data_IF_180679298936
#
_entry.id   IF_180679298936
#
_cell.length_a   1.000
_cell.length_b   1.000
_cell.length_c   1.000
_cell.angle_alpha   90.00
_cell.angle_beta   90.00
_cell.angle_gamma   90.00
#
_symmetry.space_group_name_H-M   'P 1'
#
loop_
_entity.id
_entity.type
_entity.pdbx_description
1 polymer ?
#
# COMPACT_ATOMS: atom_id res chain seq x y z
N UNK A 1 0.42 3.33 -6.28
CA UNK A 1 0.91 4.10 -5.23
C UNK A 1 2.63 4.79 -5.72
N UNK A 2 2.52 5.63 -4.91
CA UNK A 2 3.71 6.80 -5.11
C UNK A 2 4.82 6.15 -4.24
N UNK A 3 6.08 5.90 -4.74
CA UNK A 3 7.22 4.71 -3.52
C UNK A 3 8.23 6.13 -3.60
N UNK A 4 8.66 7.04 -2.80
CA UNK A 4 9.50 7.33 -2.62
C UNK A 4 11.14 6.62 -2.40
N UNK A 5 12.31 7.30 -3.07
CA UNK A 5 13.03 6.32 -3.64
C UNK A 5 14.22 6.63 -2.11
N UNK A 6 14.06 7.93 -1.56
CA UNK A 6 15.13 8.49 -0.88
C UNK A 6 16.09 9.17 -1.18
N UNK A 7 17.67 8.38 -1.89
CA UNK A 7 18.29 8.78 -2.74
C UNK A 7 18.97 8.30 -3.86
N UNK A 8 18.73 8.64 -5.08
CA UNK A 8 18.11 9.94 -5.41
C UNK A 8 16.96 9.84 -4.87
N UNK A 9 16.47 11.07 -4.94
CA UNK A 9 15.26 11.82 -4.75
C UNK A 9 14.61 11.62 -5.42
N UNK A 10 13.67 9.93 -5.93
CA UNK A 10 13.02 9.86 -6.86
C UNK A 10 11.19 9.46 -6.37
N UNK A 11 10.63 9.57 -7.60
CA UNK A 11 8.93 8.82 -6.93
C UNK A 11 9.49 8.23 -7.97
N UNK A 12 8.87 6.70 -7.58
CA UNK A 12 8.36 5.70 -8.84
C UNK A 12 6.82 5.40 -8.84
N UNK A 13 6.30 5.70 -9.68
CA UNK A 13 4.86 4.73 -9.78
C UNK A 13 4.81 3.05 -9.57
N UNK A 14 4.04 2.62 -7.97
CA UNK A 14 3.81 1.21 -8.03
C UNK A 14 2.66 0.95 -7.85
N UNK A 15 2.29 -0.76 -8.94
CA UNK A 15 1.19 -1.20 -8.58
C UNK A 15 1.17 -2.41 -7.55
N UNK A 16 -0.09 -2.27 -6.93
CA UNK A 16 0.04 -3.39 -6.27
C UNK A 16 -0.77 -4.17 -6.84
N UNK A 17 0.10 -5.43 -6.26
CA UNK A 17 -0.32 -7.34 -7.12
C UNK A 17 -2.12 -7.05 -6.86
N UNK A 18 -2.91 -7.32 -8.05
CA UNK A 18 -4.61 -7.60 -7.91
C UNK A 18 -5.45 -6.42 -8.04
N UNK A 19 -4.37 -5.10 -8.29
CA UNK A 19 -5.24 -4.20 -8.55
C UNK A 19 -4.56 -2.90 -9.75
N UNK A 20 -5.41 -1.93 -10.22
CA UNK A 20 -4.39 -0.91 -11.27
C UNK A 20 -4.06 0.00 -10.77
N UNK A 21 -3.27 0.55 -11.64
CA UNK A 21 -2.33 1.61 -11.40
C UNK A 21 -3.24 2.89 -10.52
N UNK A 22 -4.39 3.05 -10.90
CA UNK A 22 -5.38 3.76 -9.82
C UNK A 22 -6.73 2.65 -9.65
N UNK A 23 -5.81 2.64 -8.25
CA UNK A 23 -6.70 1.33 -7.56
C UNK A 23 -7.92 2.27 -6.97
N UNK A 24 -9.02 1.58 -7.21
CA UNK A 24 -10.31 2.00 -5.89
C UNK A 24 -10.15 1.63 -4.68
N UNK A 25 -10.60 2.75 -3.70
CA UNK A 25 -9.94 2.68 -2.21
C UNK A 25 -10.64 1.69 -1.47
N UNK A 26 -11.41 0.73 -1.97
CA UNK A 26 -12.25 -0.66 -1.65
C UNK A 26 -11.34 -2.18 -1.94
N UNK A 27 -11.26 -1.82 -2.76
CA UNK A 27 -9.94 -2.93 -3.28
C UNK A 27 -9.10 -2.73 -2.99
N UNK A 28 -8.05 -1.05 -2.72
CA UNK A 28 -6.88 -1.24 -1.87
C UNK A 28 -6.85 -1.66 -0.49
N UNK A 29 -7.93 -1.25 -0.13
CA UNK A 29 -8.03 -1.99 1.51
C UNK A 29 -8.15 -3.56 1.53
N UNK A 30 -9.26 -3.92 1.06
CA UNK A 30 -9.60 -5.87 0.66
C UNK A 30 -8.22 -6.49 0.28
N UNK A 31 -6.99 -5.61 -0.37
CA UNK A 31 -6.07 -6.38 -0.86
C UNK A 31 -5.18 -6.24 0.71
N UNK A 32 -4.94 -5.47 1.03
CA UNK A 32 -4.01 -5.07 2.20
C UNK A 32 -4.83 -5.36 3.60
N UNK A 33 -5.47 -5.58 3.90
CA UNK A 33 -6.52 -6.28 4.91
C UNK A 33 -5.54 -7.53 5.84
N UNK A 34 -4.60 -8.26 5.59
CA UNK A 34 -4.04 -8.68 5.75
C UNK A 34 -2.49 -8.43 6.66
N UNK A 35 -2.25 -7.42 6.61
CA UNK A 35 -0.83 -6.99 6.19
C UNK A 35 -0.90 -5.11 7.40
N UNK A 36 -2.07 -5.06 7.10
CA UNK A 36 -2.58 -3.98 8.02
C UNK A 36 -3.09 -4.44 9.66
N UNK A 37 -2.54 -4.55 10.42
CA UNK A 37 -2.38 -4.48 11.55
C UNK A 37 -3.81 -4.06 12.33
N UNK A 38 -4.45 -4.74 12.49
CA UNK A 38 -5.75 -4.75 14.02
C UNK A 38 -5.87 -3.94 15.10
N UNK A 39 -6.15 -3.49 15.54
CA UNK A 39 -6.41 -2.87 17.00
C UNK A 39 -5.88 -3.80 18.10
N UNK A 40 -6.04 -5.00 17.80
CA UNK A 40 -5.39 -6.00 19.23
C UNK A 40 -4.01 -6.54 18.87
N UNK A 41 -3.93 -6.60 16.90
CA UNK A 41 -2.36 -6.59 16.65
C UNK A 41 -1.38 -5.60 17.33
N UNK A 42 -2.02 -4.50 17.26
CA UNK A 42 -1.45 -3.07 17.62
C UNK A 42 -0.55 -2.69 18.90
N UNK A 43 -1.46 -3.87 19.94
CA UNK A 43 -0.71 -3.96 21.22
C UNK A 43 0.41 -5.01 21.12
N UNK A 44 1.92 -4.67 20.55
CA UNK A 44 2.88 -5.53 21.38
C UNK A 44 3.14 -6.34 22.54
#
# INVERSE_FOLDING_TARGET
VQYYKGIPAELEVKTIPGCDVLCPLDEFLGLLKNVIPDEKEMNC
#
